data_IF_787502606473
#
_entry.id   IF_787502606473
#
_cell.length_a   1.000
_cell.length_b   1.000
_cell.length_c   1.000
_cell.angle_alpha   90.00
_cell.angle_beta   90.00
_cell.angle_gamma   90.00
#
_symmetry.space_group_name_H-M   'P 1'
#
loop_
_entity.id
_entity.type
_entity.pdbx_description
1 polymer ?
#
# COMPACT_ATOMS: atom_id res chain seq x y z
N UNK A 1 -7.46 -17.85 4.20
CA UNK A 1 -6.36 -17.13 4.68
C UNK A 1 -5.57 -16.05 3.49
N UNK A 2 -6.15 -15.02 3.37
CA UNK A 2 -5.46 -14.32 1.95
C UNK A 2 -4.11 -13.91 1.82
N UNK A 3 -3.38 -14.57 2.88
CA UNK A 3 -2.03 -13.89 2.50
C UNK A 3 -0.95 -14.10 1.58
N UNK A 4 -1.59 -15.00 0.64
CA UNK A 4 -0.18 -15.12 -0.58
C UNK A 4 -0.29 -14.11 -1.50
N UNK A 5 -0.39 -13.27 -1.87
CA UNK A 5 -0.67 -12.72 -2.85
C UNK A 5 1.10 -12.41 -3.48
N UNK A 6 0.95 -12.38 -4.69
CA UNK A 6 2.56 -11.64 -5.81
C UNK A 6 3.71 -12.19 -5.25
N UNK A 7 4.83 -11.49 -5.82
CA UNK A 7 6.27 -11.71 -5.53
C UNK A 7 6.00 -10.04 -5.57
N UNK A 8 5.53 -9.00 -6.44
CA UNK A 8 5.12 -7.70 -6.05
C UNK A 8 3.99 -7.67 -6.16
N UNK A 9 3.68 -5.99 -5.32
CA UNK A 9 2.69 -5.71 -5.37
C UNK A 9 2.55 -4.50 -6.11
N UNK A 10 1.75 -3.86 -6.92
CA UNK A 10 1.31 -2.81 -7.41
C UNK A 10 0.46 -1.58 -6.79
N UNK A 11 0.70 -0.97 -6.65
CA UNK A 11 -0.76 0.66 -6.11
C UNK A 11 -0.35 1.98 -7.01
N UNK A 12 -1.09 1.74 -8.06
CA UNK A 12 -1.04 3.00 -8.96
C UNK A 12 -2.16 4.02 -8.13
N UNK A 13 -1.92 5.38 -8.12
CA UNK A 13 -2.57 6.08 -6.92
C UNK A 13 -2.84 7.32 -8.07
N UNK A 14 -4.95 7.27 -8.08
CA UNK A 14 -5.52 8.33 -9.11
C UNK A 14 -5.91 9.07 -8.33
N UNK A 15 -5.57 9.74 -7.23
CA UNK A 15 -5.87 10.69 -6.41
C UNK A 15 -5.95 11.89 -6.80
N UNK A 16 -6.49 12.44 -6.66
CA UNK A 16 -6.85 14.36 -6.53
C UNK A 16 -7.12 15.45 -5.57
N UNK A 17 -6.81 16.24 -5.80
CA UNK A 17 -7.08 17.46 -4.31
C UNK A 17 -5.47 17.18 -3.31
N UNK A 18 -6.06 17.72 -2.47
CA UNK A 18 -4.63 17.81 -1.04
C UNK A 18 -4.65 16.29 0.10
N UNK A 19 -4.06 15.46 -0.80
CA UNK A 19 -4.20 14.16 0.32
C UNK A 19 -3.46 13.89 1.23
N UNK A 20 -2.45 14.78 1.62
CA UNK A 20 -1.62 15.26 2.95
C UNK A 20 -2.46 15.19 4.35
N UNK A 21 -3.79 16.09 4.03
CA UNK A 21 -4.38 16.62 5.13
C UNK A 21 -5.74 15.49 5.48
N UNK A 22 -5.35 14.46 4.11
CA UNK A 22 -7.03 13.68 4.18
C UNK A 22 -6.64 11.87 4.17
N UNK A 23 -5.72 11.87 5.09
CA UNK A 23 -5.24 10.56 5.12
C UNK A 23 -4.87 9.85 3.92
N UNK A 24 -5.55 8.36 3.81
CA UNK A 24 -5.17 7.42 3.08
C UNK A 24 -3.66 6.96 2.27
N UNK A 25 -2.78 7.20 3.11
CA UNK A 25 -1.11 6.88 3.05
C UNK A 25 -1.22 5.46 2.81
N UNK A 26 0.19 5.06 1.90
CA UNK A 26 0.48 3.41 1.78
C UNK A 26 1.46 3.46 2.82
N UNK A 27 1.03 2.81 4.55
CA UNK A 27 2.05 2.77 5.55
C UNK A 27 2.80 1.46 5.16
N UNK A 28 4.16 1.71 5.45
CA UNK A 28 4.93 0.46 6.05
C UNK A 28 5.89 0.00 7.41
N UNK A 29 5.90 -1.14 7.79
CA UNK A 29 5.82 -1.41 9.10
C UNK A 29 7.19 -1.93 9.18
N UNK A 30 9.01 -2.01 9.20
CA UNK A 30 10.30 -2.23 9.14
C UNK A 30 10.22 -3.26 9.74
N UNK A 31 10.18 -3.28 11.04
CA UNK A 31 10.54 -4.20 11.91
C UNK A 31 9.39 -4.40 12.91
N UNK A 32 8.88 -5.51 12.92
CA UNK A 32 8.26 -6.22 14.03
C UNK A 32 8.12 -8.18 14.00
N UNK A 33 8.14 -8.15 14.99
CA UNK A 33 8.30 -9.59 15.49
C UNK A 33 7.33 -10.39 14.39
N UNK A 34 7.17 -11.22 14.02
CA UNK A 34 6.07 -11.90 13.37
C UNK A 34 4.62 -12.06 14.29
N UNK A 35 4.96 -12.46 15.21
CA UNK A 35 4.29 -12.92 16.52
C UNK A 35 3.80 -11.34 17.39
N UNK A 36 4.45 -10.24 16.83
CA UNK A 36 3.96 -9.03 17.67
C UNK A 36 3.03 -8.65 16.66
N UNK A 37 3.23 -8.49 15.12
CA UNK A 37 2.00 -8.18 14.45
C UNK A 37 0.89 -8.82 14.05
N UNK A 38 0.61 -9.98 15.02
CA UNK A 38 -1.25 -10.03 15.24
C UNK A 38 -1.78 -9.58 16.98
N UNK A 39 -0.81 -9.03 17.43
CA UNK A 39 -1.52 -7.88 18.52
C UNK A 39 -1.71 -6.31 17.43
N UNK A 40 -2.54 -5.80 17.65
CA UNK A 40 -2.40 -4.67 17.26
C UNK A 40 -1.97 -3.42 18.19
N UNK A 41 -1.14 -4.01 18.81
CA UNK A 41 -0.43 -2.70 19.21
C UNK A 41 0.04 -2.01 18.09
N UNK A 42 0.06 -0.71 18.71
CA UNK A 42 -0.07 0.53 17.43
C UNK A 42 1.67 0.72 17.08
N UNK A 43 2.21 -0.32 16.17
CA UNK A 43 2.88 -0.23 15.65
C UNK A 43 3.60 1.58 14.76
N UNK A 44 4.44 1.99 15.12
CA UNK A 44 4.25 3.59 14.17
C UNK A 44 4.93 3.29 12.69
N UNK A 45 4.17 3.22 11.65
CA UNK A 45 5.31 3.12 10.28
C UNK A 45 6.60 3.82 10.21
N UNK A 46 6.98 3.29 10.00
CA UNK A 46 8.61 3.75 9.44
C UNK A 46 8.41 4.69 8.70
N UNK A 47 7.42 4.05 7.59
CA UNK A 47 7.70 4.91 6.33
C UNK A 47 6.22 5.03 5.58
N UNK A 48 5.68 6.57 4.98
CA UNK A 48 3.97 6.39 4.83
C UNK A 48 4.55 7.17 3.24
N UNK A 49 4.09 6.50 2.54
CA UNK A 49 3.66 7.43 1.14
C UNK A 49 2.12 8.17 0.85
N UNK A 50 2.11 9.23 0.97
CA UNK A 50 0.92 10.03 0.52
C UNK A 50 0.81 9.39 -1.30
N UNK A 51 -0.21 9.47 -0.76
CA UNK A 51 -1.15 8.90 -2.92
C UNK A 51 -0.89 10.38 -3.69
N UNK A 52 -0.35 10.34 -4.82
CA UNK A 52 -0.52 11.31 -5.26
C UNK A 52 -1.09 10.74 -6.96
N UNK A 53 -1.74 11.88 -8.05
CA UNK A 53 -2.40 11.98 -8.96
C UNK A 53 -1.13 11.19 -9.85
N UNK A 54 -1.15 9.56 -10.39
CA UNK A 54 -0.82 9.07 -11.25
C UNK A 54 0.79 8.32 -11.03
N UNK A 55 1.02 8.10 -9.94
CA UNK A 55 1.98 8.03 -9.02
C UNK A 55 1.88 6.28 -8.87
N UNK A 56 3.05 5.60 -9.57
CA UNK A 56 3.11 4.28 -9.33
C UNK A 56 3.68 3.56 -8.18
N UNK A 57 3.41 3.03 -7.16
CA UNK A 57 4.39 2.03 -5.97
C UNK A 57 4.18 0.74 -6.43
N UNK A 58 5.57 0.33 -6.65
CA UNK A 58 5.68 -1.11 -6.96
C UNK A 58 6.98 -1.70 -5.60
N UNK A 59 6.33 -2.48 -5.07
CA UNK A 59 7.42 -3.17 -4.02
C UNK A 59 7.24 -4.75 -4.02
N UNK A 60 8.38 -5.47 -3.08
CA UNK A 60 8.31 -6.73 -3.40
C UNK A 60 7.79 -7.42 -2.01
N UNK A 61 6.88 -8.17 -2.10
CA UNK A 61 5.98 -9.02 -1.16
C UNK A 61 6.77 -10.56 -0.62
N UNK A 62 7.78 -11.09 -1.15
CA UNK A 62 8.22 -11.94 -0.67
C UNK A 62 9.75 -12.07 -0.53
N UNK A 63 10.44 -12.58 0.25
CA UNK A 63 11.54 -13.00 0.80
C UNK A 63 12.86 -11.59 0.48
N UNK A 64 13.63 -11.54 1.60
CA UNK A 64 12.93 -11.52 3.03
C UNK A 64 11.37 -10.87 3.02
N UNK A 65 10.99 -11.57 3.31
CA UNK A 65 9.29 -11.38 3.50
C UNK A 65 9.22 -9.57 3.61
N UNK A 66 8.64 -9.38 2.67
CA UNK A 66 8.41 -7.93 1.93
C UNK A 66 7.60 -7.30 3.76
N UNK A 67 7.94 -6.12 3.17
CA UNK A 67 7.65 -5.14 4.32
C UNK A 67 5.77 -5.52 4.53
N UNK A 68 5.27 -5.21 6.08
CA UNK A 68 4.12 -5.43 6.47
C UNK A 68 3.37 -4.27 5.50
N UNK A 69 2.50 -3.73 5.51
CA UNK A 69 1.79 -2.78 5.02
C UNK A 69 0.57 -2.90 4.79
N UNK A 70 -0.01 -1.42 4.78
CA UNK A 70 -1.74 -1.28 4.93
C UNK A 70 -1.91 0.06 4.34
N UNK A 71 -2.85 0.37 4.03
CA UNK A 71 -3.91 1.57 3.98
C UNK A 71 -4.56 2.81 4.62
N UNK A 72 -3.38 3.85 5.27
CA UNK A 72 -4.05 4.23 6.56
C UNK A 72 -5.73 4.90 6.13
N UNK A 73 -6.54 5.06 7.31
CA UNK A 73 -7.58 5.95 6.96
C UNK A 73 -7.72 7.37 6.23
N UNK A 74 -9.26 6.77 5.18
CA UNK A 74 -9.14 8.40 5.00
C UNK A 74 -10.03 9.12 5.75
N UNK A 75 -9.13 10.46 6.17
CA UNK A 75 -10.38 11.29 6.59
C UNK A 75 -11.02 12.26 6.20
N UNK A 76 -12.47 12.12 6.52
CA UNK A 76 -13.18 13.12 5.95
C UNK A 76 -12.39 14.93 6.26
N UNK A 77 -12.48 15.58 5.47
CA UNK A 77 -12.16 17.05 5.74
C UNK A 77 -12.67 17.45 7.26
N UNK A 78 -11.79 18.30 8.41
CA UNK A 78 -12.33 18.54 9.67
C UNK A 78 -13.42 19.69 9.48
N UNK A 79 -14.65 19.30 10.16
CA UNK A 79 -16.07 19.83 10.09
C UNK A 79 -16.16 21.24 10.73
N UNK A 80 -14.97 22.22 10.31
CA UNK A 80 -15.01 23.78 10.51
C UNK A 80 -15.62 23.79 9.33
N UNK A 81 -17.18 23.87 9.47
CA UNK A 81 -18.43 24.70 9.50
C UNK A 81 -18.80 25.54 8.29
N UNK A 82 -17.36 25.53 6.89
CA UNK A 82 -17.78 26.36 5.82
C UNK A 82 -17.25 26.03 4.31
N UNK A 83 -17.02 24.47 4.35
CA UNK A 83 -16.48 24.11 2.91
C UNK A 83 -17.30 23.30 2.55
N UNK A 84 -17.99 23.79 1.53
CA UNK A 84 -18.63 22.82 0.63
C UNK A 84 -17.62 21.75 0.30
N UNK A 85 -18.89 20.57 0.38
CA UNK A 85 -18.29 19.05 0.65
C UNK A 85 -17.42 18.44 -0.81
N UNK A 86 -16.28 18.69 -0.02
CA UNK A 86 -15.09 18.10 -0.94
C UNK A 86 -14.93 16.98 -0.23
N UNK A 87 -15.91 15.91 -0.97
CA UNK A 87 -15.67 14.06 0.10
C UNK A 87 -14.13 13.89 -1.24
N UNK A 88 -13.43 13.86 -0.07
CA UNK A 88 -11.71 13.44 -0.83
C UNK A 88 -12.47 11.87 -1.20
N UNK A 89 -12.17 11.45 -2.03
CA UNK A 89 -12.14 10.16 -2.95
C UNK A 89 -10.75 9.73 -2.95
N UNK A 90 -10.20 8.52 -2.84
CA UNK A 90 -9.00 8.29 -3.01
C UNK A 90 -9.14 6.93 -4.33
N UNK A 91 -9.17 7.49 -5.06
CA UNK A 91 -8.99 6.18 -6.17
C UNK A 91 -7.76 5.65 -6.63
N UNK A 92 -8.09 4.23 -6.85
CA UNK A 92 -6.40 3.98 -7.65
C UNK A 92 -6.95 2.31 -7.96
N UNK A 93 -6.16 1.97 -8.75
CA UNK A 93 -5.86 0.27 -9.03
C UNK A 93 -4.28 -0.11 -8.36
N UNK A 94 -4.96 -1.35 -8.25
CA UNK A 94 -4.13 -2.26 -7.18
C UNK A 94 -3.86 -3.67 -7.55
N UNK A 95 -2.90 -4.35 -7.39
CA UNK A 95 -2.81 -5.72 -8.06
C UNK A 95 -1.32 -6.85 -7.88
N UNK A 96 -1.19 -7.56 -8.28
CA UNK A 96 -0.51 -8.31 -8.10
C UNK A 96 0.50 -9.04 -9.10
N UNK A 97 1.77 -8.81 -9.39
CA UNK A 97 2.82 -9.54 -9.95
C UNK A 97 3.31 -10.86 -9.51
N UNK A 98 3.08 -12.17 -10.22
CA UNK A 98 3.88 -13.24 -9.73
C UNK A 98 4.79 -13.86 -10.76
N UNK A 99 5.87 -14.19 -10.33
CA UNK A 99 7.60 -14.65 -10.47
C UNK A 99 6.97 -15.82 -11.40
N UNK A 100 6.85 -15.70 -12.73
CA UNK A 100 6.55 -16.98 -12.91
C UNK A 100 8.34 -17.62 -13.48
N UNK A 101 8.45 -18.87 -12.62
CA UNK A 101 9.80 -19.68 -12.56
C UNK A 101 9.56 -20.63 -13.89
N UNK A 102 9.44 -19.83 -14.93
CA UNK A 102 9.79 -20.61 -16.45
C UNK A 102 11.21 -20.82 -16.40
N UNK A 103 12.06 -22.48 -15.86
CA UNK A 103 12.96 -22.43 -15.97
C UNK A 103 12.66 -22.50 -18.11
N UNK A 104 13.53 -21.67 -18.25
CA UNK A 104 13.94 -21.37 -19.68
C UNK A 104 15.03 -23.63 -19.84
N UNK A 105 14.27 -24.40 -19.88
CA UNK A 105 15.16 -25.47 -20.58
C UNK A 105 16.18 -25.04 -21.79
N UNK A 106 17.32 -24.99 -21.60
CA UNK A 106 18.40 -24.35 -21.86
C UNK A 106 18.29 -25.74 -23.19
N UNK A 107 17.87 -26.99 -23.32
CA UNK A 107 17.95 -28.21 -24.27
C UNK A 107 17.65 -27.67 -25.51
N UNK A 108 16.79 -26.22 -25.94
CA UNK A 108 15.99 -26.40 -27.17
C UNK A 108 17.09 -25.49 -27.95
N UNK A 109 18.40 -25.05 -27.90
CA UNK A 109 19.06 -24.57 -29.17
C UNK A 109 20.41 -25.98 -29.66
#
# INVERSE_FOLDING_TARGET
>A
PDSVSGTYAMVLSLARGNPKERGGELAFYCHGNPRAQRSREKQKPCHTLTPQFNQLVLFKTREPMGPWHEVLEVRAASADGNSQHDNFERWGITGWYHDTEHPMNVEEL
#
